data_IF_046264491225
#
_entry.id   IF_046264491225
#
_cell.length_a   1.000
_cell.length_b   1.000
_cell.length_c   1.000
_cell.angle_alpha   90.00
_cell.angle_beta   90.00
_cell.angle_gamma   90.00
#
_symmetry.space_group_name_H-M   'P 1'
#
loop_
_entity.id
_entity.type
_entity.pdbx_description
1 polymer ?
#
# COMPACT_ATOMS: atom_id res chain seq x y z
N UNK A 1 -8.08 -5.66 -5.60
CA UNK A 1 -9.15 -6.06 -4.83
C UNK A 1 -8.35 -6.32 -3.50
N UNK A 2 -6.90 -6.88 -3.35
CA UNK A 2 -6.41 -6.80 -2.40
C UNK A 2 -5.22 -5.43 -1.44
N UNK A 3 -4.92 -4.84 -2.45
CA UNK A 3 -4.99 -3.62 -2.06
C UNK A 3 -5.64 -2.78 -1.35
N UNK A 4 -7.32 -2.51 -1.98
CA UNK A 4 -8.35 -2.29 -2.22
C UNK A 4 -8.88 -2.25 -0.02
N UNK A 5 -8.97 -3.59 -0.06
CA UNK A 5 -9.09 -4.19 1.55
C UNK A 5 -8.03 -3.51 2.51
N UNK A 6 -6.89 -3.77 2.25
CA UNK A 6 -5.66 -3.90 3.27
C UNK A 6 -5.51 -2.25 3.29
N UNK A 7 -6.09 -1.22 2.05
CA UNK A 7 -6.67 0.19 2.68
C UNK A 7 -7.20 0.42 3.58
N UNK A 8 -8.68 -0.36 3.42
CA UNK A 8 -9.92 -0.07 4.16
C UNK A 8 -9.54 -0.37 5.69
N UNK A 9 -8.46 -1.71 6.18
CA UNK A 9 -8.67 -2.33 7.27
C UNK A 9 -7.41 -1.32 7.93
N UNK A 10 -6.79 -0.66 7.23
CA UNK A 10 -5.83 0.35 7.79
C UNK A 10 -6.45 1.61 8.21
N UNK A 11 -7.29 2.34 7.28
CA UNK A 11 -8.48 3.19 7.84
C UNK A 11 -9.28 3.23 8.94
N UNK A 12 -9.78 2.12 8.97
CA UNK A 12 -11.28 1.67 9.20
C UNK A 12 -10.74 0.95 10.75
N UNK A 13 -9.37 0.63 10.65
CA UNK A 13 -8.86 -0.33 11.89
C UNK A 13 -7.31 0.26 12.71
N UNK A 14 -7.39 1.11 12.14
CA UNK A 14 -5.67 1.27 12.25
C UNK A 14 -4.34 0.10 12.18
N UNK A 15 -4.95 -0.53 11.15
CA UNK A 15 -3.82 -1.79 10.95
C UNK A 15 -2.90 -1.02 10.18
N UNK A 16 -1.57 -1.71 10.40
CA UNK A 16 0.04 -0.99 9.57
C UNK A 16 0.38 -2.03 8.66
N UNK A 17 0.27 -1.88 7.74
CA UNK A 17 1.07 -2.89 6.58
C UNK A 17 2.49 -2.53 5.97
N UNK A 18 3.23 -3.89 6.18
CA UNK A 18 4.81 -3.55 5.59
C UNK A 18 4.68 -4.61 4.73
N UNK A 19 5.25 -4.32 3.63
CA UNK A 19 5.87 -5.08 2.61
C UNK A 19 7.26 -4.87 2.09
N UNK A 20 7.75 -5.95 1.48
CA UNK A 20 9.07 -6.13 1.18
C UNK A 20 8.72 -6.43 -0.47
N UNK A 21 8.76 -5.90 -1.87
CA UNK A 21 8.85 -5.88 -2.90
C UNK A 21 9.75 -5.38 -4.14
N UNK A 22 9.39 -5.76 -4.75
CA UNK A 22 10.20 -5.39 -6.26
C UNK A 22 8.99 -4.89 -7.21
N UNK A 23 7.42 -5.12 -7.02
CA UNK A 23 6.22 -4.84 -8.00
C UNK A 23 6.58 -3.41 -7.91
N UNK A 24 6.47 -2.86 -9.14
CA UNK A 24 6.53 -0.98 -8.97
C UNK A 24 4.67 -0.51 -8.81
N UNK A 25 3.67 -1.57 -9.09
CA UNK A 25 2.42 -1.02 -8.74
C UNK A 25 2.13 -1.02 -7.21
N UNK A 26 2.98 -2.10 -6.25
CA UNK A 26 2.48 -2.09 -5.04
C UNK A 26 3.23 -0.77 -4.23
N UNK A 27 4.58 -0.17 -4.99
CA UNK A 27 5.05 0.66 -4.31
C UNK A 27 4.20 1.72 -4.99
N UNK A 28 4.00 1.84 -5.94
CA UNK A 28 2.94 3.10 -6.22
C UNK A 28 1.88 3.47 -5.16
N UNK A 29 1.23 2.46 -4.47
CA UNK A 29 0.28 2.83 -3.70
C UNK A 29 0.43 2.72 -2.50
N UNK A 30 1.75 2.87 -1.95
CA UNK A 30 2.83 3.10 -1.07
C UNK A 30 1.94 4.18 -0.31
N UNK A 31 2.14 4.54 0.90
CA UNK A 31 2.39 5.61 1.54
C UNK A 31 3.74 6.18 2.02
N UNK A 32 4.73 5.16 2.03
CA UNK A 32 5.95 5.51 2.42
C UNK A 32 6.92 4.60 1.36
N UNK A 33 8.15 4.68 1.38
CA UNK A 33 8.92 3.60 0.72
C UNK A 33 10.51 4.04 0.96
N UNK A 34 11.42 3.14 1.25
CA UNK A 34 12.49 2.76 2.44
C UNK A 34 12.90 1.59 0.82
N UNK A 35 13.77 2.31 0.45
CA UNK A 35 15.00 1.62 -0.21
C UNK A 35 16.12 1.19 0.49
N UNK A 36 16.20 0.01 0.33
CA UNK A 36 17.33 -0.86 1.36
C UNK A 36 18.99 -1.52 -0.09
N UNK A 37 19.64 -0.82 0.07
CA UNK A 37 20.98 -1.35 -0.80
C UNK A 37 22.02 -2.04 0.35
N UNK A 38 22.61 -2.85 0.17
CA UNK A 38 23.51 -3.67 0.80
C UNK A 38 23.49 -3.55 2.32
N UNK A 39 22.17 -3.34 3.06
CA UNK A 39 21.69 -3.63 3.94
C UNK A 39 21.37 -2.30 4.76
N UNK A 40 21.71 -1.19 4.30
CA UNK A 40 21.48 -0.29 4.32
C UNK A 40 20.13 0.56 3.87
N UNK A 41 19.80 1.74 4.86
CA UNK A 41 18.53 2.29 3.75
C UNK A 41 19.34 3.63 3.01
N UNK A 42 18.99 3.78 1.88
CA UNK A 42 19.69 4.27 0.84
C UNK A 42 18.72 5.33 0.49
N UNK A 43 17.70 5.12 0.90
CA UNK A 43 16.15 6.88 0.43
C UNK A 43 14.91 6.09 1.59
N UNK A 44 14.40 6.85 2.09
CA UNK A 44 13.17 6.82 2.49
C UNK A 44 12.51 8.00 2.32
N UNK A 45 11.21 7.35 1.89
CA UNK A 45 10.31 8.57 1.13
C UNK A 45 9.24 8.72 1.46
N UNK A 46 8.07 9.50 2.01
CA UNK A 46 6.79 9.74 2.21
C UNK A 46 6.41 10.06 0.61
N UNK A 47 5.30 9.13 0.33
CA UNK A 47 4.91 9.57 -1.14
C UNK A 47 3.17 9.51 -1.02
N UNK A 48 2.54 10.37 -1.62
CA UNK A 48 0.98 10.33 -1.71
C UNK A 48 0.30 8.95 -2.57
N UNK A 49 0.07 8.14 -2.51
CA UNK A 49 -0.69 6.80 -3.02
C UNK A 49 -1.51 7.22 -4.06
N UNK A 50 -0.60 6.68 -5.37
CA UNK A 50 -1.92 6.92 -6.22
C UNK A 50 -3.26 6.26 -6.13
N UNK A 51 -4.32 7.09 -5.99
CA UNK A 51 -5.63 6.76 -6.20
C UNK A 51 -6.14 5.72 -6.77
N UNK A 52 -6.31 4.77 -5.85
CA UNK A 52 -7.42 3.52 -6.49
C UNK A 52 -8.47 3.90 -6.35
N UNK A 53 -9.43 4.04 -7.57
CA UNK A 53 -11.03 4.17 -7.61
C UNK A 53 -11.65 3.36 -6.94
N UNK A 54 -12.52 3.99 -5.87
CA UNK A 54 -12.93 2.83 -5.08
C UNK A 54 -14.13 1.98 -5.16
N UNK A 55 -13.71 1.59 -6.43
CA UNK A 55 -15.44 0.32 -7.20
C UNK A 55 -15.01 -0.60 -7.16
N UNK A 56 -14.59 -1.60 -6.46
CA UNK A 56 -14.19 -2.88 -5.97
C UNK A 56 -13.95 -3.49 -4.84
N UNK A 57 -15.31 -3.13 -4.00
CA UNK A 57 -15.43 -2.87 -2.63
C UNK A 57 -17.13 -3.68 -2.14
N UNK A 58 -17.99 -3.66 -3.26
CA UNK A 58 -19.39 -3.01 -3.17
C UNK A 58 -20.37 -4.39 -4.05
N UNK A 59 -19.89 -5.30 -4.14
CA UNK A 59 -20.10 -6.21 -5.03
C UNK A 59 -19.71 -7.72 -4.75
N UNK A 60 -20.39 -8.07 -3.32
CA UNK A 60 -21.25 -9.21 -3.04
C UNK A 60 -22.49 -8.82 -2.06
N UNK A 61 -23.41 -8.60 -2.33
CA UNK A 61 -24.61 -8.65 -1.31
C UNK A 61 -25.47 -10.16 -2.43
N UNK A 62 -25.26 -11.13 -1.94
CA UNK A 62 -25.93 -11.76 -2.00
C UNK A 62 -25.41 -13.48 -2.05
#
# INVERSE_FOLDING_TARGET
ILLAMMRRLNRDQGITFVFSTHDPRVVAHAHRVVTLVDGRVAKDENKTPASLSDEAADSQEK
#
